data_IF_667409298922
#
_entry.id   IF_667409298922
#
_cell.length_a   1.000
_cell.length_b   1.000
_cell.length_c   1.000
_cell.angle_alpha   90.00
_cell.angle_beta   90.00
_cell.angle_gamma   90.00
#
_symmetry.space_group_name_H-M   'P 1'
#
loop_
_entity.id
_entity.type
_entity.pdbx_description
1 polymer ?
#
# COMPACT_ATOMS: atom_id res chain seq x y z
N UNK A 1 -1.97 -30.17 9.89
CA UNK A 1 -2.07 -29.09 9.74
C UNK A 1 -3.38 -28.62 10.66
N UNK A 2 -3.36 -28.23 11.90
CA UNK A 2 -4.49 -27.74 12.73
C UNK A 2 -4.55 -26.31 13.18
N UNK A 3 -6.39 -25.79 13.04
CA UNK A 3 -6.58 -24.48 13.05
C UNK A 3 -7.21 -24.74 14.86
N UNK A 4 -6.91 -23.75 15.14
CA UNK A 4 -7.42 -23.51 16.99
C UNK A 4 -8.00 -21.62 17.45
N UNK A 5 -9.23 -21.93 17.75
CA UNK A 5 -9.62 -20.97 18.36
C UNK A 5 -9.36 -20.68 19.79
N UNK A 6 -8.43 -20.00 20.24
CA UNK A 6 -8.83 -19.56 21.45
C UNK A 6 -9.49 -18.49 22.37
N UNK A 7 -10.44 -18.82 23.17
CA UNK A 7 -11.35 -17.66 23.67
C UNK A 7 -10.49 -16.66 25.11
N UNK A 8 -10.91 -15.66 25.12
CA UNK A 8 -10.05 -15.18 26.63
C UNK A 8 -9.17 -14.95 26.31
N UNK A 9 -8.57 -14.71 25.22
CA UNK A 9 -7.01 -14.42 25.13
C UNK A 9 -6.06 -13.21 25.45
N UNK A 10 -7.23 -12.16 26.28
CA UNK A 10 -6.36 -10.73 26.53
C UNK A 10 -5.12 -11.01 27.85
N UNK A 11 -5.10 -11.59 28.43
CA UNK A 11 -3.98 -12.32 29.79
C UNK A 11 -4.09 -13.21 30.09
N UNK A 12 -2.99 -14.11 31.01
CA UNK A 12 -2.87 -14.98 31.78
C UNK A 12 -2.77 -16.28 30.54
N UNK A 13 -3.80 -17.41 31.08
CA UNK A 13 -3.33 -18.86 30.45
C UNK A 13 -3.96 -18.57 28.87
N UNK A 14 -4.49 -18.21 28.53
CA UNK A 14 -5.36 -17.90 27.06
C UNK A 14 -4.16 -16.66 26.18
N UNK A 15 -3.40 -16.03 26.68
CA UNK A 15 -2.51 -15.20 26.26
C UNK A 15 -1.40 -16.08 25.53
N UNK A 16 -0.99 -16.84 26.98
CA UNK A 16 0.32 -17.82 26.79
C UNK A 16 -0.21 -18.92 25.66
N UNK A 17 -1.16 -19.79 25.89
CA UNK A 17 -1.71 -20.80 24.56
C UNK A 17 -1.82 -20.26 23.17
N UNK A 18 -1.70 -18.79 23.37
CA UNK A 18 -1.88 -18.24 22.31
C UNK A 18 -0.61 -17.99 21.54
N UNK A 19 0.23 -17.41 22.53
CA UNK A 19 1.65 -17.52 22.24
C UNK A 19 2.59 -18.20 22.09
N UNK A 20 2.05 -19.87 22.87
CA UNK A 20 2.84 -20.75 22.06
C UNK A 20 2.16 -21.67 20.68
N UNK A 21 0.69 -21.59 20.53
CA UNK A 21 0.50 -22.05 19.29
C UNK A 21 1.24 -21.24 17.98
N UNK A 22 1.11 -19.72 18.29
CA UNK A 22 1.76 -18.98 17.56
C UNK A 22 2.85 -19.01 16.99
N UNK A 23 3.71 -19.51 17.86
CA UNK A 23 5.33 -20.02 17.93
C UNK A 23 5.47 -21.34 17.17
N UNK A 24 4.43 -21.92 17.32
CA UNK A 24 4.97 -23.22 16.52
C UNK A 24 5.29 -23.50 14.73
N UNK A 25 5.65 -24.30 13.89
CA UNK A 25 6.08 -24.11 12.66
C UNK A 25 4.69 -24.73 11.99
N UNK A 26 4.31 -24.10 10.56
CA UNK A 26 3.39 -23.73 10.10
C UNK A 26 2.67 -25.04 9.40
N UNK A 27 3.65 -26.42 9.35
CA UNK A 27 3.19 -28.17 9.52
C UNK A 27 2.46 -28.63 9.96
N UNK A 28 2.72 -28.20 11.96
CA UNK A 28 1.86 -28.22 12.96
C UNK A 28 0.38 -27.44 12.70
N UNK A 29 0.86 -25.77 13.21
CA UNK A 29 -0.42 -25.41 13.56
C UNK A 29 -0.31 -24.21 12.15
N UNK A 30 -1.63 -24.71 11.41
CA UNK A 30 -1.26 -23.80 10.57
C UNK A 30 -2.67 -22.15 10.84
N UNK A 31 -3.44 -22.00 11.62
CA UNK A 31 -3.86 -20.81 11.93
C UNK A 31 -4.16 -21.04 13.45
N UNK A 32 -4.56 -19.43 13.73
CA UNK A 32 -4.84 -19.52 15.35
C UNK A 32 -6.42 -18.51 15.42
N UNK A 33 -7.08 -18.52 15.32
CA UNK A 33 -8.15 -17.40 16.01
C UNK A 33 -7.98 -17.08 17.21
N UNK A 34 -7.24 -15.78 17.86
CA UNK A 34 -7.36 -15.73 19.25
C UNK A 34 -8.64 -14.54 19.73
N UNK A 35 -9.54 -14.51 20.83
CA UNK A 35 -10.62 -13.87 21.18
C UNK A 35 -10.15 -12.94 22.48
N UNK A 36 -10.48 -11.81 22.12
CA UNK A 36 -10.10 -11.07 23.73
C UNK A 36 -11.08 -10.19 23.78
N UNK A 37 -11.30 -9.67 24.94
CA UNK A 37 -12.17 -8.83 25.71
C UNK A 37 -12.05 -7.26 25.57
N UNK A 38 -10.59 -7.44 25.42
CA UNK A 38 -10.28 -5.94 25.22
C UNK A 38 -8.81 -5.57 24.57
N UNK A 39 -8.22 -5.02 24.01
CA UNK A 39 -7.15 -4.94 23.57
C UNK A 39 -5.85 -4.30 24.40
N UNK A 40 -5.92 -3.86 25.79
CA UNK A 40 -5.26 -2.92 25.97
C UNK A 40 -4.37 -3.53 26.74
N UNK A 41 -4.03 -5.46 26.59
CA UNK A 41 -3.42 -5.72 27.73
C UNK A 41 -1.73 -5.39 26.40
N UNK A 42 -0.60 -5.01 26.90
CA UNK A 42 0.76 -4.59 26.59
C UNK A 42 1.09 -6.11 25.73
N UNK A 43 1.19 -7.23 26.30
CA UNK A 43 1.93 -8.69 25.95
C UNK A 43 0.98 -9.10 24.69
N UNK A 44 -0.40 -8.87 24.56
CA UNK A 44 -1.72 -9.26 23.49
C UNK A 44 -1.45 -8.06 22.56
N UNK A 45 -1.08 -6.99 22.44
CA UNK A 45 -0.74 -6.15 21.53
C UNK A 45 0.54 -6.36 21.06
N UNK A 46 2.09 -7.15 21.95
CA UNK A 46 3.05 -7.78 21.27
C UNK A 46 3.12 -8.63 20.67
N UNK A 47 1.74 -9.94 20.70
CA UNK A 47 1.32 -10.79 19.68
C UNK A 47 0.46 -10.15 18.83
N UNK A 48 0.50 -9.11 18.51
CA UNK A 48 -0.73 -8.51 17.29
C UNK A 48 0.33 -7.73 16.26
N UNK A 49 1.70 -7.51 16.99
CA UNK A 49 2.55 -6.67 16.20
C UNK A 49 3.24 -7.82 15.48
N UNK A 50 2.75 -9.30 14.99
CA UNK A 50 3.06 -10.06 14.02
C UNK A 50 1.97 -9.93 13.21
N UNK A 51 1.14 -8.75 13.15
CA UNK A 51 -0.29 -9.05 12.68
C UNK A 51 0.03 -7.78 11.57
N UNK A 52 1.13 -7.28 10.99
CA UNK A 52 1.07 -5.74 10.01
C UNK A 52 0.38 -5.22 9.62
N UNK A 53 -0.99 -5.54 9.48
CA UNK A 53 -2.40 -4.81 8.97
C UNK A 53 -2.24 -3.12 9.61
N UNK A 54 -2.14 -3.17 10.82
CA UNK A 54 -2.63 -1.76 11.36
C UNK A 54 -1.60 -1.19 11.05
N UNK A 55 -0.27 -1.36 11.09
CA UNK A 55 0.59 -0.63 10.63
C UNK A 55 1.10 -0.59 9.21
N UNK A 56 0.76 -1.36 8.33
CA UNK A 56 0.40 -1.25 6.87
C UNK A 56 -0.63 -0.12 6.32
N UNK A 57 -1.88 -0.09 7.46
CA UNK A 57 -3.25 1.10 6.77
C UNK A 57 -2.50 2.28 7.50
N UNK A 58 -1.86 2.63 8.68
CA UNK A 58 -1.65 3.65 9.37
C UNK A 58 0.04 4.07 8.55
N UNK A 59 0.94 3.32 7.57
CA UNK A 59 1.49 4.10 7.02
C UNK A 59 1.27 4.29 5.55
N UNK A 60 0.46 3.72 5.03
CA UNK A 60 0.21 3.61 3.35
C UNK A 60 -0.93 4.20 3.24
N UNK A 61 -2.01 4.28 4.49
CA UNK A 61 -3.46 5.08 4.38
C UNK A 61 -3.50 6.81 4.96
N UNK A 62 -3.29 6.06 6.43
CA UNK A 62 -3.42 7.49 7.32
C UNK A 62 -2.48 8.38 6.86
N UNK A 63 -1.09 7.91 7.00
CA UNK A 63 0.09 8.57 6.84
C UNK A 63 -0.08 9.98 5.70
N UNK A 64 -0.58 9.02 4.23
CA UNK A 64 -0.86 10.19 2.76
C UNK A 64 -2.22 11.16 3.47
N UNK A 65 -3.11 10.34 3.94
CA UNK A 65 -4.12 10.75 4.39
C UNK A 65 -4.01 12.23 4.99
N UNK A 66 -3.40 11.86 5.85
CA UNK A 66 -2.84 13.79 7.25
C UNK A 66 -2.51 14.49 6.38
N UNK A 67 -1.34 13.41 5.79
CA UNK A 67 -0.22 14.53 5.29
C UNK A 67 -0.86 15.40 4.20
N UNK A 68 -1.84 14.97 3.07
CA UNK A 68 -2.26 15.56 2.30
C UNK A 68 -3.19 16.95 2.69
N UNK A 69 -3.76 16.05 4.06
CA UNK A 69 -4.58 17.63 4.59
C UNK A 69 -4.13 18.92 5.42
N UNK A 70 -2.82 17.96 6.27
CA UNK A 70 -2.17 19.45 6.76
C UNK A 70 -1.02 20.36 5.59
N UNK A 71 -0.82 19.68 4.37
CA UNK A 71 -0.22 20.67 3.45
C UNK A 71 -1.16 21.45 2.14
N UNK A 72 -2.65 20.64 2.18
CA UNK A 72 -3.67 21.35 1.53
C UNK A 72 -3.77 22.86 1.13
N UNK A 73 -3.55 23.65 2.55
CA UNK A 73 -3.67 25.10 2.37
C UNK A 73 -2.34 25.60 1.88
N UNK A 74 -1.29 25.00 1.78
CA UNK A 74 -0.44 25.65 0.74
C UNK A 74 -0.18 24.84 -0.28
N UNK A 75 -0.50 23.36 -1.04
CA UNK A 75 -0.99 23.49 -2.43
C UNK A 75 -1.57 24.44 -2.96
N UNK A 76 -2.90 24.50 -2.03
CA UNK A 76 -3.72 25.85 -2.93
C UNK A 76 -3.11 26.96 -3.62
N UNK A 77 -1.95 27.30 -2.78
CA UNK A 77 -0.80 28.75 -3.65
C UNK A 77 -0.39 28.21 -4.47
N UNK A 78 -0.19 27.37 -5.15
CA UNK A 78 0.52 26.81 -5.95
C UNK A 78 -0.21 27.13 -7.22
N UNK A 79 0.55 27.13 -8.24
CA UNK A 79 0.42 27.60 -9.64
C UNK A 79 0.17 26.25 -10.05
N UNK A 80 0.57 25.25 -10.18
CA UNK A 80 0.09 23.56 -10.36
C UNK A 80 -0.32 22.93 -9.36
N UNK A 81 -1.38 22.34 -8.98
CA UNK A 81 -1.97 21.58 -8.26
C UNK A 81 -2.43 19.82 -8.38
N UNK A 82 -1.14 19.87 -7.85
CA UNK A 82 -1.03 17.99 -8.25
C UNK A 82 -0.54 17.47 -6.66
N UNK A 83 -1.66 16.12 -6.35
CA UNK A 83 -0.97 15.51 -5.63
C UNK A 83 -0.99 14.00 -6.21
N UNK A 84 0.33 13.49 -6.32
CA UNK A 84 1.05 12.00 -6.19
C UNK A 84 0.77 10.79 -5.21
N UNK A 85 0.02 9.66 -5.60
CA UNK A 85 0.01 8.83 -5.01
C UNK A 85 0.50 7.62 -5.45
N UNK A 86 1.78 7.25 -4.58
CA UNK A 86 3.01 5.89 -5.21
C UNK A 86 1.60 4.17 -5.25
N UNK A 87 1.39 4.05 -5.94
CA UNK A 87 0.43 2.55 -6.24
C UNK A 87 2.12 1.68 -5.98
N UNK A 88 1.85 0.24 -6.21
CA UNK A 88 2.41 -0.94 -6.38
C UNK A 88 1.27 -2.15 -6.27
N UNK A 89 1.48 -2.88 -7.88
CA UNK A 89 1.32 -4.58 -7.53
C UNK A 89 1.89 -5.06 -7.46
N UNK A 90 1.39 -5.80 -6.40
CA UNK A 90 2.73 -7.37 -6.41
C UNK A 90 2.05 -8.24 -6.78
N UNK A 91 2.45 -9.51 -7.28
CA UNK A 91 2.28 -11.14 -8.14
C UNK A 91 2.63 -11.75 -6.58
N UNK A 92 2.32 -11.74 -5.28
CA UNK A 92 2.94 -12.83 -4.53
C UNK A 92 1.78 -12.81 -3.10
N UNK A 93 1.11 -13.28 -2.16
CA UNK A 93 0.39 -12.72 -1.21
C UNK A 93 0.87 -11.88 -0.52
N UNK A 94 -0.01 -11.16 -0.19
CA UNK A 94 0.16 -9.90 0.44
C UNK A 94 -0.79 -9.02 0.69
N UNK A 95 -2.02 -9.78 1.97
CA UNK A 95 -3.43 -9.07 1.83
C UNK A 95 -3.36 -7.58 2.50
N UNK A 96 -2.29 -7.40 3.30
CA UNK A 96 -2.68 -6.23 4.28
C UNK A 96 -1.77 -4.78 3.04
N UNK A 97 -0.56 -5.32 2.39
CA UNK A 97 -0.51 -4.58 1.35
C UNK A 97 -1.24 -4.28 0.48
N UNK A 98 -1.69 -5.31 -0.40
CA UNK A 98 -3.15 -4.63 -1.06
C UNK A 98 -4.21 -4.41 -0.90
N UNK A 99 -4.41 -4.43 0.26
CA UNK A 99 -5.88 -4.17 0.59
C UNK A 99 -5.18 -2.79 1.08
N UNK A 100 -4.19 -2.20 1.75
CA UNK A 100 -3.83 -0.54 1.58
C UNK A 100 -3.74 0.06 0.34
N UNK A 101 -3.10 -0.64 -0.58
CA UNK A 101 -2.84 0.08 -1.77
C UNK A 101 -4.25 0.20 -2.29
N UNK A 102 -5.43 -0.79 -2.45
CA UNK A 102 -6.86 -0.72 -3.00
C UNK A 102 -7.45 0.95 -2.26
N UNK A 103 -7.22 1.02 -1.01
CA UNK A 103 -7.77 1.81 -0.13
C UNK A 103 -6.78 3.17 0.01
N UNK A 104 -5.39 3.11 -0.61
CA UNK A 104 -4.83 4.50 -1.44
C UNK A 104 -5.72 4.81 -2.60
N UNK A 105 -6.14 3.69 -3.68
CA UNK A 105 -6.67 4.18 -4.94
C UNK A 105 -7.88 4.83 -4.58
N UNK A 106 -8.66 4.22 -3.86
CA UNK A 106 -9.99 5.24 -3.51
C UNK A 106 -9.49 6.42 -2.71
N UNK A 107 -8.80 6.48 -2.21
CA UNK A 107 -8.57 7.27 -1.67
C UNK A 107 -7.97 8.87 -2.70
N UNK A 108 -7.31 8.14 -3.68
CA UNK A 108 -6.76 9.19 -5.11
C UNK A 108 -8.41 9.71 -5.68
N UNK A 109 -9.30 9.13 -5.74
CA UNK A 109 -10.73 9.04 -6.50
C UNK A 109 -11.53 10.18 -5.20
N UNK A 110 -11.63 9.88 -4.23
CA UNK A 110 -11.87 10.82 -3.14
C UNK A 110 -11.15 12.05 -3.86
N UNK A 111 -10.52 12.56 -3.04
CA UNK A 111 -9.55 13.72 -3.05
C UNK A 111 -9.74 14.63 -4.82
N UNK A 112 -9.29 13.26 -5.56
CA UNK A 112 -9.91 14.37 -7.22
C UNK A 112 -11.33 14.69 -7.09
N UNK A 113 -12.23 14.09 -6.71
CA UNK A 113 -13.40 14.88 -6.81
C UNK A 113 -13.63 15.77 -5.87
N UNK A 114 -13.00 16.11 -4.53
CA UNK A 114 -13.21 16.88 -3.61
C UNK A 114 -12.63 18.36 -3.80
N UNK A 115 -11.50 18.06 -4.83
CA UNK A 115 -10.93 19.26 -5.18
C UNK A 115 -10.67 19.46 -6.73
N UNK A 116 -11.60 18.97 -7.37
CA UNK A 116 -11.65 19.20 -9.06
C UNK A 116 -12.10 20.66 -9.24
N UNK A 117 -13.19 21.62 -8.65
CA UNK A 117 -13.50 22.91 -8.65
C UNK A 117 -12.24 23.91 -8.25
N UNK A 118 -11.25 23.56 -7.48
CA UNK A 118 -10.33 24.05 -6.99
C UNK A 118 -8.92 23.58 -7.72
N UNK A 119 -9.56 23.01 -9.27
CA UNK A 119 -7.98 22.74 -10.19
C UNK A 119 -6.80 22.02 -9.82
N UNK A 120 -7.36 21.23 -8.49
CA UNK A 120 -6.07 19.82 -8.81
C UNK A 120 -6.58 18.49 -9.43
N UNK A 121 -4.98 18.24 -9.76
CA UNK A 121 -5.16 16.97 -10.42
C UNK A 121 -4.98 15.79 -9.29
N UNK A 122 -5.36 14.99 -8.86
CA UNK A 122 -4.97 14.18 -7.80
C UNK A 122 -4.91 12.67 -8.82
N UNK A 123 -3.49 11.59 -8.63
CA UNK A 123 -3.41 10.86 -9.42
C UNK A 123 -2.58 9.58 -8.77
N UNK A 124 -2.72 8.67 -8.87
CA UNK A 124 -1.94 7.28 -8.59
C UNK A 124 -0.80 6.70 -9.62
N UNK A 125 0.17 6.23 -8.90
CA UNK A 125 1.34 5.88 -10.60
C UNK A 125 1.88 4.59 -9.73
N UNK A 126 2.17 3.88 -10.55
CA UNK A 126 2.65 2.43 -10.59
C UNK A 126 4.28 2.92 -11.15
N UNK A 127 5.50 2.87 -10.06
CA UNK A 127 6.26 2.96 -10.52
C UNK A 127 7.50 2.11 -11.12
N UNK A 128 6.65 1.00 -11.56
CA UNK A 128 7.48 -0.18 -11.94
C UNK A 128 7.91 -0.90 -10.93
N UNK A 129 8.48 -2.39 -10.83
CA UNK A 129 8.94 -3.22 -9.90
C UNK A 129 10.74 -2.47 -9.95
N UNK A 130 11.45 -1.57 -9.02
CA UNK A 130 12.52 -1.24 -8.97
C UNK A 130 13.41 -1.83 -8.30
N UNK A 131 14.83 -1.78 -8.76
CA UNK A 131 15.80 -2.20 -7.91
C UNK A 131 16.30 -0.95 -6.60
N UNK A 132 15.52 -1.54 -5.66
CA UNK A 132 15.39 -0.85 -4.37
C UNK A 132 15.56 -2.12 -3.11
N UNK A 133 16.38 -1.71 -1.85
CA UNK A 133 15.44 -2.62 -0.74
C UNK A 133 14.47 -3.58 -0.63
N UNK A 134 13.09 -2.69 -0.98
CA UNK A 134 11.70 -3.59 -1.36
C UNK A 134 11.69 -4.41 -2.18
N UNK A 135 12.46 -3.89 -3.74
CA UNK A 135 12.13 -4.49 -4.74
C UNK A 135 13.28 -5.79 -5.04
N UNK A 136 14.62 -5.62 -4.20
CA UNK A 136 15.56 -6.33 -4.55
C UNK A 136 16.04 -6.26 -6.00
N UNK A 137 17.55 -7.19 -5.87
CA UNK A 137 18.50 -7.12 -6.84
C UNK A 137 17.40 -7.39 -8.62
N UNK A 138 16.66 -8.45 -8.36
CA UNK A 138 15.97 -9.47 -9.31
C UNK A 138 14.80 -8.28 -10.16
N UNK A 139 14.30 -7.20 -9.59
CA UNK A 139 13.59 -6.00 -9.72
C UNK A 139 14.36 -5.48 -11.34
N UNK A 140 13.03 -5.49 -12.29
CA UNK A 140 13.24 -4.95 -13.55
C UNK A 140 13.76 -3.80 -14.31
N UNK A 141 13.68 -2.46 -13.49
CA UNK A 141 14.19 -1.34 -13.49
C UNK A 141 14.86 -0.94 -12.66
N UNK A 142 16.20 0.05 -13.45
CA UNK A 142 16.81 0.87 -11.73
C UNK A 142 15.86 1.74 -11.41
N UNK A 143 16.43 2.63 -10.20
CA UNK A 143 15.75 3.25 -9.39
C UNK A 143 15.84 5.00 -10.49
N UNK A 144 16.28 5.34 -11.16
CA UNK A 144 16.69 6.51 -12.06
C UNK A 144 15.89 5.83 -13.13
N UNK A 145 15.71 5.21 -14.08
CA UNK A 145 14.80 4.72 -14.99
C UNK A 145 13.35 4.84 -14.40
N UNK A 146 12.86 4.40 -13.50
CA UNK A 146 11.36 4.17 -12.87
C UNK A 146 11.38 5.69 -12.43
N UNK A 147 11.97 6.60 -11.92
CA UNK A 147 11.53 7.71 -11.33
C UNK A 147 11.79 8.63 -12.26
N UNK A 148 12.40 8.75 -13.68
CA UNK A 148 12.18 9.27 -14.88
C UNK A 148 11.03 8.99 -15.61
N UNK A 149 10.45 8.03 -15.46
CA UNK A 149 9.54 7.41 -15.91
C UNK A 149 8.12 7.58 -15.72
N UNK A 150 8.38 8.06 -13.92
CA UNK A 150 7.43 8.26 -13.40
C UNK A 150 7.61 10.21 -13.36
N UNK A 151 8.61 10.80 -13.38
CA UNK A 151 8.26 12.02 -13.67
C UNK A 151 7.40 12.61 -14.88
N UNK A 152 8.06 11.82 -16.09
CA UNK A 152 6.95 11.72 -17.21
C UNK A 152 5.66 11.60 -17.00
N UNK A 153 5.26 10.85 -16.66
CA UNK A 153 3.34 11.07 -16.51
C UNK A 153 2.93 11.97 -15.23
N UNK A 154 3.98 12.67 -14.38
CA UNK A 154 3.46 13.61 -13.33
C UNK A 154 3.37 14.89 -14.46
N UNK A 155 4.16 14.99 -15.25
CA UNK A 155 4.33 16.52 -15.79
C UNK A 155 3.58 16.11 -16.74
N UNK A 156 3.15 15.24 -17.85
CA UNK A 156 1.62 15.09 -19.01
C UNK A 156 0.96 15.28 -18.44
N UNK A 157 0.17 14.73 -17.06
CA UNK A 157 -1.17 14.54 -16.61
C UNK A 157 -1.69 15.88 -16.89
N UNK A 158 -2.72 16.09 -16.95
CA UNK A 158 -3.16 16.91 -17.05
C UNK A 158 -4.67 16.96 -16.18
N UNK A 159 -6.08 17.76 -16.03
CA UNK A 159 -7.42 17.46 -15.76
C UNK A 159 -7.64 16.29 -16.04
N UNK A 160 -7.16 16.50 -17.29
CA UNK A 160 -8.22 14.78 -17.91
C UNK A 160 -7.50 13.55 -17.38
N UNK A 161 -6.25 13.61 -16.56
CA UNK A 161 -6.17 12.46 -15.52
C UNK A 161 -6.56 12.20 -14.22
N UNK A 162 -7.21 13.85 -13.86
CA UNK A 162 -7.63 13.56 -12.29
C UNK A 162 -8.62 12.07 -12.12
N UNK A 163 -8.22 11.89 -11.16
CA UNK A 163 -8.94 10.22 -10.69
C UNK A 163 -8.24 9.61 -10.80
N UNK A 164 -7.12 9.31 -11.85
CA UNK A 164 -7.26 7.85 -12.86
C UNK A 164 -5.32 7.35 -11.95
N UNK A 165 -5.32 6.30 -12.76
CA UNK A 165 -4.02 5.62 -12.33
C UNK A 165 -3.48 5.28 -13.65
N UNK A 166 -2.06 5.39 -13.16
CA UNK A 166 -1.36 5.27 -14.30
C UNK A 166 0.16 4.46 -14.35
N UNK A 167 0.28 3.21 -15.04
CA UNK A 167 1.31 2.51 -15.28
C UNK A 167 2.32 3.48 -16.08
N UNK A 168 3.15 3.55 -15.74
CA UNK A 168 4.89 3.97 -16.03
C UNK A 168 5.03 3.75 -17.80
N UNK A 169 5.64 4.18 -18.32
CA UNK A 169 5.98 3.88 -19.61
C UNK A 169 7.53 4.32 -20.09
N UNK A 170 7.93 3.20 -20.28
CA UNK A 170 9.26 2.65 -20.28
C UNK A 170 9.58 1.79 -21.71
N UNK A 171 10.37 2.41 -23.09
CA UNK A 171 10.64 1.94 -24.32
C UNK A 171 11.43 0.65 -24.01
N UNK A 172 10.77 -0.05 -25.02
CA UNK A 172 11.07 -1.84 -24.49
C UNK A 172 10.37 -2.58 -24.15
N UNK A 173 9.61 -2.17 -23.14
CA UNK A 173 8.79 -2.80 -22.10
C UNK A 173 7.53 -2.83 -22.51
N UNK A 174 6.62 -2.37 -23.46
CA UNK A 174 5.47 -2.37 -23.49
C UNK A 174 4.81 -3.79 -24.51
N UNK A 175 5.96 -4.92 -24.34
CA UNK A 175 5.18 -6.12 -25.13
C UNK A 175 6.09 -6.97 -24.41
N UNK A 176 6.55 -6.88 -23.28
CA UNK A 176 7.57 -7.44 -22.41
C UNK A 176 6.38 -8.83 -22.01
N UNK A 177 7.12 -10.21 -22.61
CA UNK A 177 6.46 -11.37 -22.16
C UNK A 177 6.97 -11.86 -20.79
N UNK A 178 7.75 -11.32 -20.19
CA UNK A 178 7.84 -11.27 -18.50
C UNK A 178 6.68 -10.93 -17.28
N UNK A 179 6.78 -11.10 -16.08
CA UNK A 179 5.82 -10.65 -15.14
C UNK A 179 5.27 -9.27 -15.24
N UNK A 180 5.71 -8.13 -15.31
CA UNK A 180 5.45 -7.23 -15.71
C UNK A 180 5.45 -6.23 -17.24
N UNK A 181 4.56 -5.41 -17.42
CA UNK A 181 4.70 -4.33 -18.31
C UNK A 181 4.69 -3.08 -18.53
N UNK A 182 5.90 -2.28 -18.81
CA UNK A 182 5.62 -0.93 -18.46
C UNK A 182 5.05 0.24 -19.80
N UNK A 183 3.78 0.19 -20.44
CA UNK A 183 3.35 0.12 -21.28
C UNK A 183 2.41 1.85 -21.20
N UNK A 184 2.83 2.30 -20.13
CA UNK A 184 1.38 3.67 -19.93
C UNK A 184 0.51 3.83 -19.90
N UNK A 185 0.20 2.25 -19.62
CA UNK A 185 -1.49 2.13 -20.13
C UNK A 185 -2.10 3.16 -18.20
N UNK A 186 -3.69 3.07 -18.59
CA UNK A 186 -4.19 3.02 -17.15
C UNK A 186 -4.44 1.97 -16.37
N UNK A 187 -4.33 1.93 -15.22
CA UNK A 187 -4.22 0.64 -14.28
C UNK A 187 -6.08 1.03 -13.79
N UNK A 188 -6.21 -0.23 -13.67
CA UNK A 188 -7.70 -0.73 -13.08
C UNK A 188 -7.74 0.00 -11.45
#
# INVERSE_FOLDING_TARGET
MSAYLVTGSSRGTGLELTRQLASKPASEVSIVFATARSRSARQFQELLQENDFEKTLRVNVSGPHVTTRSFLPLLRKGLSKKIINMQTFVNYPAPSYKISKAALNMMTVLYSQSLEEEGFTVICISPGWLKTDMGGSDADLSVESGAEATLNVIIKTDKEGNGRFFNIYVPGWEMNSGLNQYDGAELP
#
